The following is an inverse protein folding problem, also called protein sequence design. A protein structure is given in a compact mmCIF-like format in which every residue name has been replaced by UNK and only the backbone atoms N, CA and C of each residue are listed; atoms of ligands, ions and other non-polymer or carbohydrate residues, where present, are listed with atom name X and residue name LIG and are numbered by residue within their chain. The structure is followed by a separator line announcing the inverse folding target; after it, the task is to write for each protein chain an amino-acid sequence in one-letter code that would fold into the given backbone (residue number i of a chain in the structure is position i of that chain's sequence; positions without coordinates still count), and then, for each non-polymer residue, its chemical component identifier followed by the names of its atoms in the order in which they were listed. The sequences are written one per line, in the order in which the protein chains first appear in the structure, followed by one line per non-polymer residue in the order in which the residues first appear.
data_IF_327194760240
#
_entry.id   IF_327194760240
#
_cell.length_a   1.000
_cell.length_b   1.000
_cell.length_c   1.000
_cell.angle_alpha   90.00
_cell.angle_beta   90.00
_cell.angle_gamma   90.00
#
_symmetry.space_group_name_H-M   'P 1'
#
loop_
_entity.id
_entity.type
_entity.pdbx_description
1 polymer ?
#
# COMPACT_ATOMS: atom_id res chain seq x y z
N UNK A 1 -12.47 -18.82 -10.19
CA UNK A 1 -13.28 -17.71 -9.51
C UNK A 1 -12.03 -16.08 -9.49
N UNK A 2 -12.34 -15.94 -10.34
CA UNK A 2 -11.64 -14.55 -10.50
C UNK A 2 -12.52 -13.62 -9.51
N UNK A 3 -12.19 -13.55 -8.46
CA UNK A 3 -12.66 -12.38 -7.15
C UNK A 3 -12.21 -10.80 -7.82
N UNK A 4 -13.13 -9.98 -8.49
CA UNK A 4 -13.07 -8.88 -8.58
C UNK A 4 -13.18 -8.05 -7.39
N UNK A 5 -12.14 -6.89 -7.56
CA UNK A 5 -12.06 -6.12 -6.65
C UNK A 5 -12.73 -5.28 -6.58
N UNK A 6 -13.62 -4.67 -5.37
CA UNK A 6 -14.26 -3.88 -4.93
C UNK A 6 -14.10 -3.00 -5.75
N UNK A 7 -14.93 -1.97 -5.48
CA UNK A 7 -14.61 -0.02 -6.04
C UNK A 7 -13.40 0.57 -4.87
N UNK A 8 -13.58 0.20 -3.77
CA UNK A 8 -12.65 0.96 -2.41
C UNK A 8 -11.24 -0.09 -2.56
N UNK A 9 -11.09 -1.18 -2.80
CA UNK A 9 -9.62 -1.77 -3.11
C UNK A 9 -9.09 -1.34 -4.46
N UNK A 10 -10.24 -1.02 -5.63
CA UNK A 10 -9.33 -0.34 -6.65
C UNK A 10 -9.08 1.19 -6.76
N UNK A 11 -9.95 2.13 -6.18
CA UNK A 11 -9.06 3.25 -5.44
C UNK A 11 -8.08 3.19 -4.53
N UNK A 12 -7.76 1.97 -3.78
CA UNK A 12 -6.87 2.12 -3.02
C UNK A 12 -5.54 1.49 -3.45
N UNK A 13 -5.99 0.39 -5.11
CA UNK A 13 -4.88 -0.06 -5.46
C UNK A 13 -4.16 1.19 -6.50
N UNK A 14 -5.02 1.93 -7.01
CA UNK A 14 -5.11 3.25 -7.86
C UNK A 14 -3.86 4.16 -6.89
N UNK A 15 -3.75 4.14 -5.92
CA UNK A 15 -2.87 5.04 -4.71
C UNK A 15 -2.29 4.57 -4.72
N UNK A 16 -1.32 3.85 -4.96
CA UNK A 16 0.09 3.03 -4.83
C UNK A 16 1.09 3.60 -5.66
N UNK A 17 1.80 3.92 -4.90
CA UNK A 17 3.22 4.88 -5.75
C UNK A 17 3.98 3.88 -6.05
N UNK A 18 5.03 4.56 -6.94
CA UNK A 18 6.48 3.59 -7.21
C UNK A 18 6.61 2.76 -6.01
N UNK A 19 6.53 2.83 -5.33
CA UNK A 19 7.13 1.79 -4.29
C UNK A 19 6.11 0.49 -4.39
N UNK A 20 5.36 0.37 -5.24
CA UNK A 20 4.31 -0.87 -4.96
C UNK A 20 3.99 -1.78 -3.60
N UNK A 21 3.95 -0.74 -2.99
CA UNK A 21 2.88 -1.09 -1.73
C UNK A 21 2.23 0.58 -1.30
N UNK A 22 1.23 0.50 -1.06
CA UNK A 22 0.00 1.30 -0.46
C UNK A 22 0.75 1.50 1.36
N UNK A 23 1.10 3.13 1.32
CA UNK A 23 1.64 3.58 2.26
C UNK A 23 2.91 3.70 2.72
N UNK A 24 3.67 3.08 1.50
CA UNK A 24 4.99 3.36 1.65
C UNK A 24 5.35 4.53 0.37
N UNK A 25 6.12 5.04 1.41
CA UNK A 25 6.58 6.56 0.99
C UNK A 25 8.79 6.19 0.98
N UNK A 26 8.83 7.04 0.02
CA UNK A 26 10.29 6.96 0.25
C UNK A 26 11.12 8.34 0.86
N UNK A 27 11.93 8.65 1.51
CA UNK A 27 12.08 9.65 1.99
C UNK A 27 13.55 9.97 2.43
N UNK A 28 14.38 9.27 1.43
CA UNK A 28 15.56 9.83 1.08
C UNK A 28 16.86 9.28 2.01
N UNK A 29 16.45 8.72 3.18
CA UNK A 29 17.33 8.53 4.49
C UNK A 29 18.10 7.33 3.80
N UNK A 30 19.74 7.08 4.22
CA UNK A 30 20.77 6.48 3.54
C UNK A 30 20.52 4.94 3.97
N UNK A 31 20.57 4.34 4.85
CA UNK A 31 20.23 3.52 5.81
C UNK A 31 18.35 2.96 5.89
N UNK A 32 17.31 3.90 5.91
CA UNK A 32 16.15 3.78 6.13
C UNK A 32 15.29 4.64 5.14
N UNK A 33 15.29 4.20 3.70
CA UNK A 33 14.80 4.72 2.96
C UNK A 33 12.65 4.87 2.89
N UNK A 34 12.32 4.09 3.16
CA UNK A 34 10.89 4.09 3.45
C UNK A 34 10.35 3.98 4.42
N UNK A 35 9.72 5.10 4.36
CA UNK A 35 8.53 5.97 5.58
C UNK A 35 7.46 5.36 5.17
N UNK A 36 6.30 5.05 6.77
CA UNK A 36 5.56 5.00 6.60
C UNK A 36 4.73 5.48 7.39
N UNK A 37 3.45 6.40 7.06
CA UNK A 37 2.52 6.87 8.10
C UNK A 37 0.83 6.70 7.83
N UNK A 38 0.32 6.92 8.31
CA UNK A 38 -1.41 6.65 8.09
C UNK A 38 -2.01 7.88 8.65
N UNK A 39 -3.18 8.31 7.64
CA UNK A 39 -3.98 9.46 7.96
C UNK A 39 -5.12 8.75 8.25
N UNK A 40 -5.93 9.48 9.16
CA UNK A 40 -6.72 8.49 9.96
C UNK A 40 -8.39 9.70 10.93
N UNK A 41 -9.29 10.52 10.33
CA UNK A 41 -9.90 11.06 11.31
C UNK A 41 -9.07 13.05 11.17
N UNK A 42 -8.84 12.75 10.37
CA UNK A 42 -7.80 14.23 10.71
C UNK A 42 -6.40 14.13 11.66
N UNK A 43 -6.20 13.16 11.96
CA UNK A 43 -4.70 12.97 12.85
C UNK A 43 -3.99 11.82 11.93
N UNK A 44 -2.56 12.05 11.68
CA UNK A 44 -2.01 11.78 10.98
C UNK A 44 -1.20 10.38 12.27
N UNK A 45 -0.70 9.44 11.70
CA UNK A 45 -0.07 8.50 12.78
C UNK A 45 1.30 7.84 12.32
N UNK A 46 2.06 8.27 12.78
CA UNK A 46 3.33 7.45 12.64
C UNK A 46 3.80 6.07 12.91
N UNK A 47 4.19 5.61 11.36
CA UNK A 47 4.61 4.26 11.31
C UNK A 47 6.03 3.28 11.59
N UNK A 48 6.66 4.47 11.33
CA UNK A 48 8.27 4.44 11.01
C UNK A 48 9.15 4.71 10.34
N UNK A 49 10.14 4.51 9.79
CA UNK A 49 11.46 3.85 8.93
C UNK A 49 11.83 2.91 8.91
N UNK A 50 12.13 2.56 7.05
CA UNK A 50 12.03 1.06 7.63
C UNK A 50 13.73 0.61 6.32
N UNK A 51 14.36 -0.12 5.90
CA UNK A 51 15.26 -0.40 5.24
C UNK A 51 14.62 -1.03 3.79
N UNK A 52 13.68 -1.72 4.30
CA UNK A 52 13.06 -2.63 3.03
C UNK A 52 11.86 -2.23 2.71
N UNK A 53 11.06 -2.08 1.41
CA UNK A 53 9.73 -1.50 1.43
C UNK A 53 8.67 -2.22 1.35
N UNK A 54 9.11 -3.97 2.05
CA UNK A 54 8.34 -4.87 2.26
C UNK A 54 7.86 -5.10 3.89
N UNK A 55 8.93 -4.44 4.74
CA UNK A 55 8.93 -4.37 5.90
C UNK A 55 8.06 -2.65 6.09
N UNK A 56 8.50 -1.46 5.47
CA UNK A 56 7.33 -0.63 5.30
C UNK A 56 6.17 -0.92 4.98
N UNK A 57 5.67 -2.16 4.29
CA UNK A 57 4.41 -2.51 4.10
C UNK A 57 3.30 -3.24 5.01
N UNK A 58 4.10 -3.97 5.70
CA UNK A 58 4.11 -4.53 6.87
C UNK A 58 3.64 -3.87 8.10
N UNK A 59 4.00 -3.02 8.38
CA UNK A 59 3.85 -2.13 9.30
C UNK A 59 3.13 -0.96 9.00
N UNK A 60 2.45 -0.60 7.65
CA UNK A 60 1.52 0.09 7.72
C UNK A 60 0.23 -1.06 7.92
N UNK A 61 -0.15 -1.63 7.08
CA UNK A 61 -0.71 -2.97 7.65
C UNK A 61 -1.30 -3.28 9.26
N UNK A 62 -0.11 -2.84 9.92
CA UNK A 62 -0.55 -3.60 10.98
C UNK A 62 -0.99 -1.65 11.71
N UNK A 63 -0.36 -0.90 11.04
CA UNK A 63 -1.04 0.28 11.73
C UNK A 63 -1.91 0.59 11.03
N UNK A 64 -3.04 0.40 10.19
CA UNK A 64 -3.76 1.04 9.67
C UNK A 64 -5.42 0.38 10.07
N UNK A 65 -4.70 -1.22 10.39
CA UNK A 65 -5.56 -1.89 11.33
C UNK A 65 -5.94 -1.64 12.68
N UNK A 66 -4.97 -0.89 13.42
CA UNK A 66 -4.80 -0.64 14.62
C UNK A 66 -5.48 0.55 14.82
N UNK A 67 -5.65 1.41 13.69
CA UNK A 67 -6.34 2.43 13.39
C UNK A 67 -7.42 2.84 12.90
N UNK A 68 -8.10 2.11 12.20
CA UNK A 68 -9.19 1.79 11.32
C UNK A 68 -10.07 0.81 11.49
N UNK A 69 -9.51 -0.24 12.30
CA UNK A 69 -10.32 -1.70 12.74
C UNK A 69 -10.16 -2.21 11.62
N UNK A 70 -11.82 -3.33 11.39
CA UNK A 70 -12.25 -3.67 10.35
C UNK A 70 -12.52 -3.12 8.85
N UNK A 71 -12.42 -1.60 9.00
CA UNK A 71 -12.68 -1.34 7.58
C UNK A 71 -11.07 -1.24 7.05
N UNK A 72 -10.00 -1.43 7.48
CA UNK A 72 -8.49 -1.49 7.09
C UNK A 72 -8.91 -2.24 5.69
N UNK A 73 -8.15 -1.53 4.75
CA UNK A 73 -7.40 -2.40 3.53
C UNK A 73 -6.36 -2.22 3.43
N UNK A 74 -5.56 -3.37 3.73
CA UNK A 74 -4.30 -3.60 3.77
C UNK A 74 -3.42 -4.16 2.51
N UNK A 75 -2.00 -4.30 2.69
CA UNK A 75 -1.43 -4.66 1.88
C UNK A 75 -1.39 -6.01 1.33
N UNK A 76 -1.20 -6.78 2.62
CA UNK A 76 -2.21 -8.48 2.09
C UNK A 76 -3.14 -8.53 1.74
N UNK A 77 -4.47 -8.28 2.71
CA UNK A 77 -5.51 -8.24 1.38
C UNK A 77 -5.45 -8.24 0.13
N UNK A 78 -4.89 -7.32 -0.35
CA UNK A 78 -4.43 -6.72 -1.55
C UNK A 78 -3.36 -7.81 -2.60
N UNK A 79 -2.89 -8.60 -1.84
CA UNK A 79 -1.54 -9.67 -2.40
C UNK A 79 -0.74 -9.04 -2.50
N UNK A 80 -0.17 -8.16 -1.95
CA UNK A 80 0.98 -7.07 -2.39
C UNK A 80 2.02 -7.49 -1.83
N UNK A 81 1.99 -8.15 -0.58
CA UNK A 81 3.02 -8.83 0.19
C UNK A 81 4.20 -9.94 0.07
N UNK A 82 3.30 -10.70 -1.33
CA UNK A 82 3.63 -11.89 -1.51
C UNK A 82 4.51 -11.77 -2.99
N UNK A 83 4.21 -10.79 -3.91
CA UNK A 83 4.88 -10.83 -5.48
C UNK A 83 4.25 -8.99 -5.81
N UNK A 84 5.08 -8.39 -5.44
CA UNK A 84 5.28 -7.46 -5.43
C UNK A 84 5.09 -6.91 -7.09
N UNK A 85 6.67 -7.30 -7.80
CA UNK A 85 7.05 -7.04 -9.06
C UNK A 85 5.46 -7.31 -10.13
N UNK A 86 4.95 -8.35 -9.82
CA UNK A 86 3.72 -9.13 -10.93
C UNK A 86 2.61 -8.11 -10.70
N UNK A 87 2.39 -7.38 -9.26
CA UNK A 87 1.55 -6.50 -8.94
C UNK A 87 1.91 -5.26 -9.95
N UNK A 88 2.92 -4.48 -9.53
CA UNK A 88 3.52 -3.58 -10.57
C UNK A 88 2.82 -3.48 -11.87
N UNK A 89 3.01 -4.66 -12.96
CA UNK A 89 2.67 -4.97 -13.71
C UNK A 89 1.21 -5.36 -13.98
N UNK A 90 0.70 -5.56 -13.34
CA UNK A 90 -0.87 -6.04 -13.03
C UNK A 90 -1.76 -4.48 -12.74
N UNK A 91 -0.75 -3.60 -12.50
CA UNK A 91 -1.28 -2.34 -11.58
C UNK A 91 -1.48 -1.21 -13.15
N UNK A 92 -0.10 -1.36 -14.03
CA UNK A 92 0.34 -0.62 -15.20
C UNK A 92 -0.57 -1.01 -16.13
N UNK A 93 -1.36 -2.32 -16.48
CA UNK A 93 -2.00 -2.89 -17.61
C UNK A 93 -3.50 -2.48 -16.70
N UNK A 94 -3.98 -2.46 -15.76
CA UNK A 94 -5.19 -2.05 -15.20
C UNK A 94 -5.21 -0.16 -15.48
N UNK A 95 -4.20 0.62 -15.19
CA UNK A 95 -4.11 1.96 -15.31
C UNK A 95 -4.43 2.04 -16.83
N UNK A 96 -3.75 1.32 -18.04
CA UNK A 96 -4.11 1.49 -18.95
C UNK A 96 -5.75 0.84 -19.80
N UNK A 97 -6.04 0.17 -19.37
CA UNK A 97 -7.47 -0.02 -19.77
C UNK A 97 -8.44 1.16 -18.73
N UNK A 98 -7.84 2.08 -18.20
CA UNK A 98 -9.16 2.90 -17.32
C UNK A 98 -9.16 4.29 -18.17
N UNK A 99 -7.98 4.49 -19.25
CA UNK A 99 -7.80 5.60 -20.21
C UNK A 99 -8.60 5.38 -21.97
N UNK A 100 -9.73 4.56 -21.72
CA UNK A 100 -10.32 4.93 -22.90
C UNK A 100 -11.73 4.77 -22.62
#
# INVERSE_FOLDING_TARGET
MNKSLSKKEQSAVARIGKSGFRGVRYSGHKAKPWYVDFMHKGKTYYGGIYETQKEAAIAYDNLVTKVAGDKAITNKQLGLLDNPEELIEKIARLKLEIIY
#
